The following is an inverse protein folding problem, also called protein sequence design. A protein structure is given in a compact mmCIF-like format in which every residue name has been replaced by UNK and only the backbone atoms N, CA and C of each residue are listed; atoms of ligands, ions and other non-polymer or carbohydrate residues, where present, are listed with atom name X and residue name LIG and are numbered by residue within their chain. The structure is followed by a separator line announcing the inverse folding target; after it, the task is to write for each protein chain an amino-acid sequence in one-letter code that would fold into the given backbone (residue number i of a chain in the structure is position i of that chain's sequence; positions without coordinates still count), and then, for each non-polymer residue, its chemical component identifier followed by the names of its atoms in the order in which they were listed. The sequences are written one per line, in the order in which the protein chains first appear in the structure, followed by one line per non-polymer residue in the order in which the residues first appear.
data_IF_172466903889
#
_entry.id   IF_172466903889
#
_cell.length_a   1.000
_cell.length_b   1.000
_cell.length_c   1.000
_cell.angle_alpha   90.00
_cell.angle_beta   90.00
_cell.angle_gamma   90.00
#
_symmetry.space_group_name_H-M   'P 1'
#
loop_
_entity.id
_entity.type
_entity.pdbx_description
1 polymer ?
#
# COMPACT_ATOMS: atom_id res chain seq x y z
N UNK A 1 -31.15 -18.08 5.78
CA UNK A 1 -32.54 -17.75 4.69
C UNK A 1 -33.32 -17.00 4.50
N UNK A 2 -33.36 -15.61 5.39
CA UNK A 2 -34.16 -14.94 5.04
C UNK A 2 -33.92 -13.70 4.87
N UNK A 3 -33.13 -13.45 3.92
CA UNK A 3 -32.51 -12.54 3.04
C UNK A 3 -32.98 -12.01 1.47
N UNK A 4 -34.75 -12.67 1.20
CA UNK A 4 -35.02 -12.01 0.40
C UNK A 4 -35.57 -10.87 0.08
N UNK A 5 -35.79 -10.32 1.24
CA UNK A 5 -37.21 -8.74 1.24
C UNK A 5 -36.11 -8.15 0.89
N UNK A 6 -34.56 -7.84 1.63
CA UNK A 6 -33.31 -6.97 1.73
C UNK A 6 -33.01 -6.93 -0.40
N UNK A 7 -33.23 -8.29 -0.91
CA UNK A 7 -32.67 -8.33 -1.86
C UNK A 7 -33.84 -7.90 -3.29
N UNK A 8 -34.52 -7.50 -3.10
CA UNK A 8 -35.65 -7.03 -3.64
C UNK A 8 -35.91 -5.97 -3.49
N UNK A 9 -35.78 -5.39 -2.50
CA UNK A 9 -35.58 -3.64 -2.18
C UNK A 9 -34.44 -3.25 -2.86
N UNK A 10 -33.28 -3.74 -2.43
CA UNK A 10 -32.08 -3.37 -3.76
C UNK A 10 -32.35 -3.56 -5.07
N UNK A 11 -32.82 -4.64 -5.57
CA UNK A 11 -33.19 -4.75 -6.78
C UNK A 11 -33.99 -3.03 -7.70
N UNK A 12 -35.16 -3.66 -6.31
CA UNK A 12 -36.39 -2.45 -7.00
C UNK A 12 -35.56 -0.91 -6.85
N UNK A 13 -34.91 -0.63 -5.78
CA UNK A 13 -33.76 0.30 -5.59
C UNK A 13 -33.03 0.79 -7.01
N UNK A 14 -32.76 -0.37 -7.38
CA UNK A 14 -31.88 0.10 -8.83
C UNK A 14 -32.53 0.52 -9.76
N UNK A 15 -33.46 -0.29 -10.02
CA UNK A 15 -34.27 0.21 -11.21
C UNK A 15 -34.88 1.58 -11.08
N UNK A 16 -35.37 2.06 -9.48
CA UNK A 16 -36.36 3.38 -9.27
C UNK A 16 -34.95 4.15 -9.34
N UNK A 17 -34.14 4.06 -9.17
CA UNK A 17 -32.93 5.19 -9.32
C UNK A 17 -32.24 4.99 -10.88
N UNK A 18 -33.19 4.17 -11.69
CA UNK A 18 -32.27 4.10 -13.23
C UNK A 18 -32.56 5.64 -14.10
N UNK A 19 -33.57 6.57 -13.54
CA UNK A 19 -33.77 7.71 -13.66
C UNK A 19 -32.70 8.89 -13.44
N UNK A 20 -31.72 8.36 -12.61
CA UNK A 20 -30.46 8.77 -12.41
C UNK A 20 -29.40 8.29 -13.05
N UNK A 21 -29.41 6.90 -13.59
CA UNK A 21 -28.20 6.30 -14.40
C UNK A 21 -27.65 5.27 -13.71
N UNK A 22 -27.65 4.19 -13.66
CA UNK A 22 -27.01 2.96 -13.24
C UNK A 22 -25.68 3.01 -14.34
N UNK A 23 -24.73 3.76 -13.84
CA UNK A 23 -23.54 3.66 -13.93
C UNK A 23 -22.63 2.48 -13.89
N UNK A 24 -23.07 1.35 -14.90
CA UNK A 24 -22.16 0.54 -15.28
C UNK A 24 -21.06 1.53 -16.87
N UNK A 25 -19.35 1.01 -16.27
CA UNK A 25 -18.51 1.95 -17.01
C UNK A 25 -19.10 1.05 -18.87
N UNK A 26 -18.82 2.47 -19.04
CA UNK A 26 -18.86 1.84 -20.80
C UNK A 26 -18.38 1.11 -21.56
N UNK A 27 -16.89 0.67 -21.16
CA UNK A 27 -16.19 -0.11 -21.82
C UNK A 27 -16.52 -1.92 -21.05
N UNK A 28 -17.57 -1.72 -20.40
CA UNK A 28 -18.30 -3.17 -19.99
C UNK A 28 -19.72 -3.01 -20.19
N UNK A 29 -20.23 -2.16 -20.59
CA UNK A 29 -21.80 -2.30 -20.90
C UNK A 29 -21.89 -3.51 -21.26
N UNK A 30 -21.49 -3.25 -22.71
CA UNK A 30 -21.73 -4.77 -24.15
C UNK A 30 -21.40 -5.55 -23.71
N UNK A 31 -20.01 -5.74 -23.53
CA UNK A 31 -19.39 -7.25 -22.56
C UNK A 31 -20.64 -7.91 -20.82
N UNK A 32 -21.38 -7.02 -20.40
CA UNK A 32 -21.90 -7.27 -19.47
C UNK A 32 -24.04 -7.75 -19.94
N UNK A 33 -23.71 -6.98 -21.12
CA UNK A 33 -25.49 -7.55 -21.74
C UNK A 33 -25.22 -8.59 -22.74
N UNK A 34 -23.85 -9.14 -22.92
CA UNK A 34 -23.58 -10.19 -23.72
C UNK A 34 -23.45 -9.75 -25.74
N UNK A 35 -23.45 -8.30 -25.97
CA UNK A 35 -22.97 -7.75 -27.12
C UNK A 35 -21.94 -7.51 -27.38
N UNK A 36 -21.59 -7.23 -28.67
CA UNK A 36 -19.90 -6.95 -28.72
C UNK A 36 -18.98 -8.27 -28.83
N UNK A 37 -17.76 -7.78 -28.94
CA UNK A 37 -16.84 -9.02 -28.86
C UNK A 37 -16.41 -9.28 -27.27
N UNK A 38 -16.02 -10.28 -26.60
CA UNK A 38 -16.00 -10.27 -25.36
C UNK A 38 -14.42 -10.28 -24.99
N UNK A 39 -13.94 -9.60 -26.30
CA UNK A 39 -12.28 -9.38 -25.83
C UNK A 39 -12.19 -7.84 -25.65
N UNK A 40 -13.35 -7.22 -25.77
CA UNK A 40 -13.53 -5.28 -26.01
C UNK A 40 -13.04 -4.88 -24.44
N UNK A 41 -13.00 -5.57 -23.40
CA UNK A 41 -13.29 -5.19 -22.39
C UNK A 41 -11.57 -5.61 -21.45
N UNK A 42 -10.84 -6.33 -22.04
CA UNK A 42 -9.55 -6.66 -21.87
C UNK A 42 -8.61 -5.58 -21.99
N UNK A 43 -7.80 -5.32 -20.69
CA UNK A 43 -6.68 -4.41 -21.34
C UNK A 43 -6.40 -4.04 -22.10
N UNK A 44 -5.49 -5.09 -22.92
CA UNK A 44 -4.93 -5.04 -24.06
C UNK A 44 -5.72 -4.31 -25.08
N UNK A 45 -7.29 -4.43 -24.99
CA UNK A 45 -8.04 -3.83 -26.36
C UNK A 45 -8.52 -2.34 -25.52
N UNK A 46 -8.67 -1.82 -24.27
CA UNK A 46 -8.82 -0.97 -23.67
C UNK A 46 -7.81 -0.01 -23.91
N UNK A 47 -6.27 -0.09 -23.89
CA UNK A 47 -4.92 0.45 -24.05
C UNK A 47 -5.04 0.73 -25.89
N UNK A 48 -5.54 0.05 -27.00
CA UNK A 48 -5.28 0.16 -27.88
C UNK A 48 -6.52 1.26 -28.25
N UNK A 49 -7.26 1.12 -26.96
CA UNK A 49 -8.63 2.68 -27.36
C UNK A 49 -8.02 3.57 -27.15
N UNK A 50 -7.78 3.47 -26.15
CA UNK A 50 -7.32 5.44 -25.03
C UNK A 50 -6.04 5.81 -25.80
N UNK A 51 -5.10 4.96 -26.73
CA UNK A 51 -3.60 5.48 -27.43
C UNK A 51 -2.73 4.94 -26.54
N UNK A 52 -2.72 4.65 -25.36
CA UNK A 52 -1.69 4.03 -24.48
C UNK A 52 -1.08 3.13 -25.10
N UNK A 53 -1.65 2.02 -25.84
CA UNK A 53 -0.79 1.15 -26.37
C UNK A 53 -0.74 -0.15 -25.22
N UNK A 54 0.30 -1.33 -25.64
CA UNK A 54 0.52 -2.42 -25.04
C UNK A 54 1.86 -2.00 -24.15
N UNK A 55 2.47 -0.83 -24.46
CA UNK A 55 3.64 -0.50 -24.32
C UNK A 55 3.14 0.70 -22.87
N UNK A 56 3.47 0.05 -21.57
CA UNK A 56 3.60 0.58 -20.26
C UNK A 56 4.27 0.20 -19.39
N UNK A 57 4.19 1.03 -17.99
CA UNK A 57 5.08 0.39 -17.08
C UNK A 57 4.58 -0.09 -15.67
N UNK A 58 4.49 -0.95 -15.44
CA UNK A 58 4.15 -1.47 -14.00
C UNK A 58 4.98 -1.62 -12.66
N UNK A 59 4.93 -1.71 -11.65
CA UNK A 59 5.71 -2.08 -10.68
C UNK A 59 5.26 -3.37 -9.78
N UNK A 60 5.98 -4.63 -10.25
CA UNK A 60 5.26 -5.83 -9.80
C UNK A 60 5.72 -5.92 -8.41
N UNK A 61 6.70 -4.85 -7.61
CA UNK A 61 7.24 -5.10 -6.46
C UNK A 61 7.88 -6.32 -5.90
N UNK A 62 7.43 -7.07 -5.22
CA UNK A 62 7.74 -8.24 -4.53
C UNK A 62 6.62 -9.09 -5.25
N UNK A 63 6.80 -9.33 -6.19
CA UNK A 63 5.36 -10.15 -7.46
C UNK A 63 6.99 -11.57 -7.62
N UNK A 64 8.15 -10.91 -7.83
CA UNK A 64 9.02 -12.17 -8.63
C UNK A 64 10.36 -12.23 -7.15
N UNK A 65 10.98 -13.09 -6.87
CA UNK A 65 11.31 -13.69 -5.79
C UNK A 65 12.93 -13.57 -5.94
N UNK A 66 13.37 -13.59 -7.16
CA UNK A 66 14.91 -13.61 -8.01
C UNK A 66 13.97 -12.86 -9.39
N UNK A 67 15.74 -12.87 -10.17
CA UNK A 67 15.90 -12.32 -11.20
C UNK A 67 15.69 -13.56 -12.27
N UNK A 68 16.21 -14.78 -12.26
CA UNK A 68 15.81 -15.89 -12.55
C UNK A 68 14.18 -16.42 -12.26
N UNK A 69 13.35 -16.15 -11.61
CA UNK A 69 12.21 -16.09 -11.61
C UNK A 69 11.29 -14.86 -12.09
N UNK A 70 11.79 -13.73 -12.23
CA UNK A 70 11.37 -12.41 -13.23
C UNK A 70 11.22 -13.46 -14.78
N UNK A 71 12.50 -13.86 -14.75
CA UNK A 71 13.07 -14.39 -16.22
C UNK A 71 12.10 -15.65 -16.81
N UNK A 72 11.86 -16.50 -16.21
CA UNK A 72 11.31 -17.44 -16.29
C UNK A 72 9.64 -17.26 -16.42
N UNK A 73 9.32 -16.22 -15.57
CA UNK A 73 7.76 -15.88 -15.80
C UNK A 73 7.56 -15.25 -17.65
N UNK A 74 8.40 -15.07 -18.54
CA UNK A 74 8.25 -13.98 -19.15
C UNK A 74 8.96 -14.99 -20.14
N UNK A 75 8.67 -16.13 -21.15
CA UNK A 75 9.34 -16.95 -21.46
C UNK A 75 9.02 -16.56 -23.04
N UNK A 76 8.66 -15.92 -23.53
CA UNK A 76 8.52 -15.48 -24.74
C UNK A 76 9.07 -14.13 -25.22
N UNK A 77 9.26 -13.40 -23.92
CA UNK A 77 9.69 -12.30 -23.98
C UNK A 77 11.29 -12.00 -23.93
N UNK A 78 12.02 -11.13 -24.53
CA UNK A 78 13.22 -10.20 -24.32
C UNK A 78 13.34 -9.74 -23.37
N UNK A 79 14.03 -10.39 -21.94
CA UNK A 79 13.86 -9.47 -20.87
C UNK A 79 14.84 -8.90 -20.65
N UNK A 80 15.95 -7.67 -20.73
CA UNK A 80 16.93 -6.94 -20.39
C UNK A 80 16.57 -6.42 -18.66
N UNK A 81 17.24 -6.98 -17.29
CA UNK A 81 17.38 -6.64 -16.38
C UNK A 81 18.34 -5.00 -16.07
N UNK A 82 18.09 -4.62 -15.69
CA UNK A 82 19.30 -3.76 -15.24
C UNK A 82 18.86 -3.73 -13.46
N UNK A 83 20.34 -3.74 -12.86
CA UNK A 83 20.29 -3.36 -11.36
C UNK A 83 21.11 -2.43 -10.94
N UNK A 84 20.52 -1.64 -10.08
CA UNK A 84 21.09 -0.49 -9.63
C UNK A 84 22.29 -1.36 -8.16
N UNK A 85 22.90 -0.70 -7.33
CA UNK A 85 23.81 -1.22 -6.48
C UNK A 85 22.76 -1.74 -5.46
N UNK A 86 22.42 -2.72 -4.96
CA UNK A 86 21.77 -3.37 -4.02
C UNK A 86 22.61 -3.91 -2.56
N UNK A 87 21.84 -3.45 -1.27
CA UNK A 87 22.48 -4.08 -0.57
C UNK A 87 22.23 -5.73 -0.26
N UNK A 88 22.70 -6.16 1.13
CA UNK A 88 23.21 -7.90 0.99
C UNK A 88 22.07 -8.34 1.42
N UNK A 89 20.91 -7.57 2.21
CA UNK A 89 19.56 -8.30 2.69
C UNK A 89 18.01 -7.02 1.65
N UNK A 90 18.50 -6.76 0.60
CA UNK A 90 18.11 -5.59 0.09
C UNK A 90 16.27 -6.15 -0.11
N UNK A 91 15.44 -5.24 -0.08
CA UNK A 91 14.13 -6.03 -0.73
C UNK A 91 13.90 -5.87 -2.42
N UNK A 92 14.51 -5.92 -2.80
CA UNK A 92 14.30 -6.22 -4.28
C UNK A 92 12.93 -5.91 -4.74
N UNK A 93 12.57 -5.16 -5.49
CA UNK A 93 11.47 -4.77 -6.21
C UNK A 93 11.72 -4.70 -7.79
N UNK A 94 10.92 -4.93 -8.48
CA UNK A 94 10.72 -4.78 -10.19
C UNK A 94 9.90 -4.07 -10.49
N UNK A 95 10.22 -3.35 -11.23
CA UNK A 95 9.52 -2.51 -12.17
C UNK A 95 9.79 -3.16 -13.88
N UNK A 96 9.08 -3.24 -14.27
CA UNK A 96 8.56 -3.54 -15.35
C UNK A 96 8.06 -2.94 -16.58
N UNK A 97 9.02 -2.46 -17.70
CA UNK A 97 8.59 -1.46 -18.69
C UNK A 97 8.34 -2.44 -19.84
N UNK A 98 7.07 -2.54 -20.53
CA UNK A 98 6.74 -3.51 -21.58
C UNK A 98 6.69 -3.08 -23.07
N UNK A 99 7.75 -2.99 -23.66
CA UNK A 99 7.80 -2.31 -25.18
C UNK A 99 7.37 -2.95 -26.38
N UNK A 100 7.29 -2.54 -27.30
CA UNK A 100 7.16 -3.26 -28.79
C UNK A 100 8.32 -3.97 -29.00
N UNK A 101 7.83 -5.45 -30.12
CA UNK A 101 8.62 -6.26 -30.32
C UNK A 101 9.40 -7.39 -29.29
N UNK A 102 8.00 -7.44 -28.02
CA UNK A 102 8.22 -8.26 -27.09
C UNK A 102 8.99 -8.55 -26.02
N UNK A 103 9.98 -6.98 -26.45
CA UNK A 103 10.92 -6.51 -25.32
C UNK A 103 10.42 -5.66 -24.22
N UNK A 104 11.10 -6.65 -23.34
CA UNK A 104 11.04 -6.64 -21.41
C UNK A 104 12.39 -5.62 -20.88
N UNK A 105 12.17 -4.39 -20.40
CA UNK A 105 13.01 -4.25 -19.77
C UNK A 105 12.79 -3.78 -17.94
N UNK A 106 13.71 -4.62 -17.01
CA UNK A 106 13.15 -4.57 -16.09
C UNK A 106 14.17 -3.43 -14.95
N UNK A 107 13.53 -2.90 -14.40
CA UNK A 107 14.53 -2.17 -13.38
C UNK A 107 14.47 -2.92 -12.34
N UNK A 108 15.02 -3.37 -11.45
CA UNK A 108 15.32 -4.01 -10.31
C UNK A 108 16.28 -2.81 -9.32
N UNK A 109 14.97 -2.35 -8.31
CA UNK A 109 15.30 -1.64 -7.03
C UNK A 109 15.61 -1.91 -5.80
N UNK A 110 16.00 -1.70 -5.17
CA UNK A 110 16.12 -2.04 -3.47
C UNK A 110 15.12 -0.80 -2.86
N UNK A 111 14.17 -1.60 -2.14
CA UNK A 111 13.01 -1.03 -0.99
C UNK A 111 13.23 -0.77 0.04
N UNK A 112 14.35 -1.54 0.48
CA UNK A 112 14.47 -1.42 1.78
C UNK A 112 15.33 0.03 2.30
N UNK A 113 14.77 0.36 3.51
CA UNK A 113 15.30 1.68 4.31
C UNK A 113 16.50 1.36 4.84
N UNK A 114 17.83 2.26 5.17
CA UNK A 114 18.37 1.84 5.02
C UNK A 114 18.56 1.51 6.92
N UNK A 115 17.91 2.30 7.44
CA UNK A 115 17.57 2.27 9.12
C UNK A 115 16.42 2.19 9.41
N UNK A 116 15.68 1.23 9.91
CA UNK A 116 14.18 0.72 10.53
C UNK A 116 14.25 0.74 11.70
N UNK A 117 13.00 1.67 12.20
CA UNK A 117 12.47 1.59 13.25
C UNK A 117 11.61 0.40 13.48
N UNK A 118 11.43 -0.36 13.95
CA UNK A 118 10.41 -1.33 14.29
C UNK A 118 10.76 -2.68 13.42
N UNK A 119 9.99 -3.38 12.82
CA UNK A 119 9.89 -4.83 11.88
C UNK A 119 10.07 -4.67 10.95
N UNK A 120 10.65 -5.66 10.28
CA UNK A 120 10.83 -5.60 8.68
C UNK A 120 9.52 -6.03 7.86
N UNK A 121 9.59 -5.57 6.86
CA UNK A 121 8.37 -5.34 5.87
C UNK A 121 8.22 -6.82 5.80
N UNK A 122 7.17 -6.97 5.20
CA UNK A 122 6.68 -8.65 4.73
C UNK A 122 6.63 -8.80 3.77
N UNK A 123 6.92 -10.06 2.93
CA UNK A 123 7.34 -10.13 1.64
C UNK A 123 6.91 -11.40 1.29
N UNK A 124 5.96 -11.20 -0.16
CA UNK A 124 5.89 -12.14 -0.95
C UNK A 124 6.71 -13.78 -0.56
N UNK A 125 6.06 -14.52 -0.08
CA UNK A 125 6.69 -15.86 -0.27
C UNK A 125 6.63 -17.11 -1.84
N UNK A 126 5.77 -16.95 -2.39
CA UNK A 126 5.07 -17.45 -3.20
C UNK A 126 6.23 -17.12 -5.04
N UNK A 127 6.51 -18.31 -5.05
CA UNK A 127 6.96 -18.29 -6.90
C UNK A 127 5.90 -18.50 -7.66
N UNK A 128 5.02 -17.52 -8.13
CA UNK A 128 3.95 -17.75 -9.04
C UNK A 128 4.62 -18.47 -10.30
N UNK A 129 3.67 -18.74 -11.14
CA UNK A 129 3.91 -19.60 -12.12
C UNK A 129 3.76 -18.25 -13.64
N UNK A 130 3.93 -18.69 -14.20
CA UNK A 130 4.69 -17.53 -15.92
C UNK A 130 2.65 -17.38 -16.20
N UNK A 131 1.85 -18.43 -16.02
CA UNK A 131 0.45 -17.74 -16.26
C UNK A 131 -0.05 -17.42 -15.10
N UNK A 132 0.01 -17.42 -13.88
CA UNK A 132 -0.19 -16.27 -12.20
C UNK A 132 0.30 -15.16 -12.52
N UNK A 133 1.48 -15.28 -13.16
CA UNK A 133 2.24 -13.56 -13.30
C UNK A 133 1.16 -13.15 -14.28
N UNK A 134 1.18 -13.67 -15.39
CA UNK A 134 -0.11 -12.72 -16.91
C UNK A 134 -1.76 -12.72 -15.75
N UNK A 135 -2.11 -13.60 -15.48
CA UNK A 135 -3.30 -12.83 -14.43
C UNK A 135 -2.85 -11.91 -13.41
N UNK A 136 -1.75 -11.77 -13.00
CA UNK A 136 -0.87 -10.41 -11.67
C UNK A 136 -1.24 -9.56 -12.62
N UNK A 137 -0.52 -9.21 -13.78
CA UNK A 137 -0.54 -7.98 -14.96
C UNK A 137 -1.86 -7.98 -15.17
N UNK A 138 -2.32 -8.83 -15.85
CA UNK A 138 -3.83 -8.25 -16.44
C UNK A 138 -4.82 -7.64 -15.34
N UNK A 139 -4.78 -8.14 -13.99
CA UNK A 139 -5.44 -7.59 -12.77
C UNK A 139 -5.34 -6.34 -12.21
N UNK A 140 -3.78 -5.85 -12.43
CA UNK A 140 -3.07 -4.74 -11.98
C UNK A 140 -3.35 -3.57 -13.35
N UNK A 141 -4.04 -4.10 -14.41
CA UNK A 141 -4.21 -3.26 -15.33
C UNK A 141 -6.11 -2.68 -15.20
N UNK A 142 -6.00 -1.57 -16.22
CA UNK A 142 -7.42 -0.94 -16.72
C UNK A 142 -8.52 -2.44 -17.09
N UNK A 143 -9.23 -2.92 -17.19
CA UNK A 143 -10.57 -3.76 -17.63
C UNK A 143 -11.10 -4.91 -16.69
N UNK A 144 -11.46 -6.07 -17.62
CA UNK A 144 -11.66 -6.91 -17.13
C UNK A 144 -10.85 -8.38 -16.87
N UNK A 145 -10.55 -8.99 -15.49
CA UNK A 145 -9.97 -9.93 -15.57
C UNK A 145 -10.42 -11.24 -15.07
N UNK A 146 -10.21 -12.19 -16.21
CA UNK A 146 -11.00 -13.88 -15.66
C UNK A 146 -10.15 -13.71 -15.42
N UNK A 147 -9.98 -14.58 -13.95
CA UNK A 147 -9.28 -15.95 -14.06
C UNK A 147 -9.88 -17.36 -13.41
N UNK A 148 -9.54 -18.46 -14.32
CA UNK A 148 -10.21 -19.43 -14.09
C UNK A 148 -8.98 -20.27 -13.86
N UNK A 149 -9.09 -20.65 -12.56
CA UNK A 149 -8.12 -21.78 -11.82
C UNK A 149 -8.92 -23.13 -11.40
N UNK A 150 -8.41 -23.92 -11.26
CA UNK A 150 -8.65 -25.54 -10.72
C UNK A 150 -8.90 -25.32 -9.27
N UNK A 151 -9.18 -26.38 -8.62
CA UNK A 151 -8.93 -25.91 -7.23
C UNK A 151 -7.89 -26.68 -6.75
N UNK A 152 -7.11 -25.89 -6.01
CA UNK A 152 -5.45 -25.90 -5.32
C UNK A 152 -4.12 -25.36 -6.25
N UNK A 153 -5.03 -24.40 -7.61
CA UNK A 153 -3.85 -23.77 -8.08
C UNK A 153 -3.61 -22.22 -8.09
N UNK A 154 -3.72 -22.00 -6.91
CA UNK A 154 -3.08 -20.87 -6.09
C UNK A 154 -3.81 -19.48 -6.17
N UNK A 155 -5.37 -19.18 -6.76
CA UNK A 155 -5.87 -18.47 -6.54
C UNK A 155 -6.06 -17.28 -6.01
N UNK A 156 -6.29 -17.49 -4.66
CA UNK A 156 -6.42 -16.58 -3.02
C UNK A 156 -4.75 -16.10 -3.53
N UNK A 157 -3.84 -16.54 -3.19
CA UNK A 157 -2.40 -16.00 -3.65
C UNK A 157 -1.99 -14.88 -4.55
N UNK A 158 -3.11 -15.52 -5.95
CA UNK A 158 -2.83 -14.55 -7.16
C UNK A 158 -3.73 -13.53 -7.07
N UNK A 159 -4.85 -13.60 -6.18
CA UNK A 159 -5.51 -12.42 -5.96
C UNK A 159 -4.91 -11.55 -4.90
N UNK A 160 -4.52 -11.73 -3.81
CA UNK A 160 -3.47 -11.36 -2.52
C UNK A 160 -2.64 -10.72 -3.27
N UNK A 161 -1.68 -10.80 -4.44
CA UNK A 161 -0.42 -10.06 -5.40
C UNK A 161 -1.15 -9.50 -5.88
N UNK A 162 -2.74 -9.13 -6.63
CA UNK A 162 -3.10 -8.10 -7.70
C UNK A 162 -3.60 -7.41 -5.94
N UNK A 163 -4.29 -7.68 -5.20
CA UNK A 163 -4.12 -6.57 -4.31
C UNK A 163 -3.29 -5.93 -3.20
N UNK A 164 -2.24 -6.37 -3.58
CA UNK A 164 -0.87 -6.19 -2.67
C UNK A 164 -0.33 -5.03 -3.30
N UNK A 165 -0.38 -4.96 -4.77
CA UNK A 165 0.11 -4.67 -6.11
C UNK A 165 -0.59 -3.22 -6.05
N UNK A 166 -2.11 -3.24 -6.07
CA UNK A 166 -2.57 -2.06 -6.61
C UNK A 166 -2.90 -1.36 -5.38
N UNK A 167 -2.67 -2.05 -3.92
CA UNK A 167 -2.46 -0.97 -2.70
C UNK A 167 -1.30 -0.39 -2.91
N UNK A 168 0.09 -0.28 -3.49
CA UNK A 168 0.76 0.16 -3.56
C UNK A 168 0.81 0.94 -4.88
N UNK A 169 0.10 0.74 -5.92
CA UNK A 169 0.31 1.47 -7.20
C UNK A 169 -0.86 2.12 -7.07
N UNK A 170 -1.45 2.63 -6.41
CA UNK A 170 -2.46 3.25 -6.12
C UNK A 170 -3.54 3.94 -5.05
N UNK A 171 -2.40 4.78 -4.53
CA UNK A 171 -2.83 4.66 -2.85
C UNK A 171 -3.87 5.12 -2.60
N UNK A 172 -4.48 6.10 -3.39
CA UNK A 172 -6.08 7.08 -3.49
C UNK A 172 -6.87 5.88 -3.84
N UNK A 173 -6.97 4.66 -4.27
CA UNK A 173 -8.22 4.21 -4.50
C UNK A 173 -8.20 3.65 -3.79
N UNK A 174 -9.70 3.04 -3.56
CA UNK A 174 -10.41 1.64 -2.62
C UNK A 174 -10.81 0.67 -3.51
N UNK A 175 -10.41 -0.97 -2.52
CA UNK A 175 -10.07 -1.82 -3.84
C UNK A 175 -11.78 -2.72 -2.53
N UNK A 176 -12.34 -3.12 -3.84
CA UNK A 176 -13.74 -3.76 -2.78
C UNK A 176 -13.31 -5.02 -3.92
N UNK A 177 -13.93 -5.89 -1.93
CA UNK A 177 -13.25 -7.56 -1.99
C UNK A 177 -14.71 -8.36 -1.81
N UNK A 178 -15.08 -9.03 -2.85
CA UNK A 178 -16.22 -9.61 -2.31
C UNK A 178 -16.47 -11.35 -2.85
N UNK A 179 -16.94 -12.12 -2.08
CA UNK A 179 -16.57 -13.42 -2.43
C UNK A 179 -17.79 -14.37 -1.41
N UNK A 180 -18.23 -15.40 -1.92
CA UNK A 180 -19.57 -16.33 -1.70
C UNK A 180 -19.35 -16.84 -0.38
N UNK A 181 -18.45 -17.04 0.15
CA UNK A 181 -18.00 -17.46 1.45
C UNK A 181 -16.85 -16.60 2.55
N UNK A 182 -17.28 -16.83 3.66
CA UNK A 182 -16.16 -16.14 4.84
C UNK A 182 -15.25 -16.84 4.97
N UNK A 183 -15.06 -18.30 4.63
CA UNK A 183 -13.95 -19.06 4.35
C UNK A 183 -12.90 -18.55 3.30
N UNK A 184 -13.22 -18.18 2.61
CA UNK A 184 -12.09 -17.16 1.08
C UNK A 184 -12.06 -16.19 1.21
N UNK A 185 -13.29 -15.24 2.04
CA UNK A 185 -12.63 -13.99 2.55
C UNK A 185 -11.67 -14.26 3.95
N UNK A 186 -11.70 -14.92 4.56
CA UNK A 186 -10.68 -15.09 5.59
C UNK A 186 -9.12 -15.54 5.38
N UNK A 187 -9.52 -16.55 4.23
CA UNK A 187 -8.15 -16.90 3.48
C UNK A 187 -7.23 -15.53 2.82
N UNK A 188 -8.23 -14.92 2.23
CA UNK A 188 -7.56 -13.60 1.54
C UNK A 188 -6.86 -12.93 2.50
N UNK A 189 -7.76 -12.58 3.87
CA UNK A 189 -7.73 -11.45 5.08
C UNK A 189 -6.11 -12.31 5.86
N UNK A 190 -5.65 -13.42 5.86
CA UNK A 190 -4.56 -13.88 6.88
C UNK A 190 -3.99 -13.76 5.47
N UNK A 191 -3.70 -13.94 4.04
CA UNK A 191 -2.52 -14.19 3.36
C UNK A 191 -2.35 -12.37 2.99
N UNK A 192 -2.98 -11.29 3.01
CA UNK A 192 -3.15 -9.50 2.99
C UNK A 192 -2.38 -9.78 4.42
N UNK A 193 -2.62 -10.21 5.23
CA UNK A 193 -1.96 -9.46 6.43
C UNK A 193 -0.71 -10.14 6.37
N UNK A 194 -0.32 -10.85 5.90
CA UNK A 194 0.98 -11.19 5.77
C UNK A 194 1.79 -10.68 4.60
N UNK A 195 1.16 -9.61 4.13
CA UNK A 195 2.37 -8.65 2.83
C UNK A 195 2.18 -7.48 3.32
N UNK A 196 3.36 -6.62 2.86
CA UNK A 196 3.85 -4.80 3.55
C UNK A 196 1.95 -3.91 2.59
N UNK A 197 1.04 -4.70 3.56
CA UNK A 197 -0.58 -3.75 3.83
C UNK A 197 -0.75 -3.53 5.16
N UNK A 198 -1.16 -2.30 4.96
CA UNK A 198 -0.96 -1.62 6.68
C UNK A 198 -2.70 -2.10 7.12
N UNK A 199 -2.61 -2.60 8.59
CA UNK A 199 -3.76 -3.14 8.43
C UNK A 199 -4.94 -2.12 8.77
N UNK A 200 -4.40 -1.00 8.99
CA UNK A 200 -5.06 0.73 9.13
C UNK A 200 -6.35 0.46 8.01
N UNK A 201 -5.75 0.17 7.12
CA UNK A 201 -6.51 0.41 5.50
C UNK A 201 -7.54 -1.16 5.09
N UNK A 202 -7.36 -1.95 6.01
CA UNK A 202 -8.15 -3.07 5.97
C UNK A 202 -9.56 -3.25 6.64
N UNK A 203 -10.61 -2.97 6.06
CA UNK A 203 -11.77 -3.22 6.59
C UNK A 203 -12.69 -4.41 6.22
N UNK A 204 -13.43 -5.34 6.97
CA UNK A 204 -14.26 -5.88 6.66
C UNK A 204 -16.01 -6.24 7.09
N UNK A 205 -16.76 -6.42 6.20
CA UNK A 205 -17.74 -6.12 6.60
C UNK A 205 -18.74 -7.80 6.40
N UNK A 206 -19.49 -7.74 7.56
CA UNK A 206 -20.32 -9.25 7.48
C UNK A 206 -19.75 -9.88 9.05
N UNK A 207 -20.47 -10.84 9.11
CA UNK A 207 -21.05 -11.71 10.44
C UNK A 207 -19.96 -12.91 10.87
N UNK A 208 -18.75 -12.76 9.57
CA UNK A 208 -18.39 -13.80 9.83
C UNK A 208 -16.39 -13.68 10.52
N UNK A 209 -16.47 -12.38 11.28
CA UNK A 209 -15.15 -12.16 11.69
C UNK A 209 -14.30 -12.99 12.48
N UNK A 210 -15.38 -13.37 13.89
CA UNK A 210 -14.83 -14.13 14.96
C UNK A 210 -14.04 -15.49 14.94
N UNK A 211 -14.08 -15.88 13.25
CA UNK A 211 -13.55 -17.15 12.66
C UNK A 211 -12.12 -16.84 12.25
N UNK A 212 -11.51 -15.35 11.96
CA UNK A 212 -10.44 -15.12 11.70
C UNK A 212 -9.77 -15.69 12.37
N UNK A 213 -8.94 -16.07 12.18
CA UNK A 213 -7.26 -17.22 12.91
C UNK A 213 -6.31 -15.48 13.31
N UNK A 214 -6.76 -14.43 14.21
CA UNK A 214 -5.83 -13.53 14.67
C UNK A 214 -6.80 -13.01 15.51
N UNK A 215 -5.72 -12.21 16.66
CA UNK A 215 -6.63 -11.80 17.72
C UNK A 215 -6.77 -10.27 17.28
N UNK A 216 -6.58 -9.74 15.87
CA UNK A 216 -7.10 -8.96 15.14
C UNK A 216 -8.30 -8.60 14.76
N UNK A 217 -9.00 -7.66 14.81
CA UNK A 217 -10.45 -7.12 14.93
C UNK A 217 -10.77 -6.42 13.66
N UNK A 218 -10.83 -6.76 12.37
CA UNK A 218 -11.10 -6.28 11.36
C UNK A 218 -12.42 -5.40 10.89
N UNK A 219 -13.51 -5.84 11.75
CA UNK A 219 -15.33 -5.55 11.67
C UNK A 219 -15.31 -3.71 11.86
N UNK A 220 -16.09 -3.09 11.28
CA UNK A 220 -16.11 -1.55 11.80
C UNK A 220 -16.03 -1.18 13.01
N UNK A 221 -16.16 -2.01 14.22
CA UNK A 221 -16.02 -1.96 15.55
C UNK A 221 -14.61 -1.99 16.13
N UNK A 222 -14.24 -3.16 15.68
CA UNK A 222 -12.65 -3.67 15.41
C UNK A 222 -11.12 -2.56 15.13
N UNK A 223 -12.17 -2.05 13.89
CA UNK A 223 -11.21 -1.13 13.31
C UNK A 223 -11.68 0.47 14.00
N UNK A 224 -11.98 0.89 14.12
CA UNK A 224 -12.83 2.07 15.56
C UNK A 224 -11.76 1.92 16.66
N UNK A 225 -11.73 0.98 17.01
CA UNK A 225 -10.94 0.46 18.48
C UNK A 225 -9.99 0.97 18.14
N UNK A 226 -9.04 0.08 17.16
CA UNK A 226 -7.65 0.26 16.58
C UNK A 226 -7.23 1.36 16.57
N UNK A 227 -7.93 2.47 15.51
CA UNK A 227 -7.62 3.43 15.02
C UNK A 227 -7.39 4.35 16.57
N UNK A 228 -8.91 4.16 17.94
CA UNK A 228 -8.52 5.16 18.55
C UNK A 228 -6.89 5.02 19.93
N UNK A 229 -6.78 3.44 19.45
CA UNK A 229 -5.59 3.27 20.23
C UNK A 229 -4.67 3.20 19.17
N UNK A 230 -4.18 3.45 18.19
CA UNK A 230 -3.15 4.00 17.80
C UNK A 230 -3.21 5.05 17.56
N UNK A 231 -4.62 5.76 17.75
CA UNK A 231 -4.09 7.46 18.05
C UNK A 231 -3.30 7.60 19.40
N UNK A 232 -3.53 7.12 20.32
CA UNK A 232 -3.01 7.19 21.45
C UNK A 232 -1.44 6.65 22.00
N UNK A 233 -0.88 5.92 21.29
CA UNK A 233 0.42 5.35 20.61
C UNK A 233 1.53 6.15 19.77
N UNK A 234 0.20 7.16 18.60
CA UNK A 234 0.93 7.94 17.89
C UNK A 234 1.50 9.71 18.89
N UNK A 235 0.52 9.76 19.56
CA UNK A 235 0.21 11.03 20.49
C UNK A 235 1.84 10.43 21.44
N UNK A 236 1.45 9.91 21.59
CA UNK A 236 2.61 9.64 23.29
C UNK A 236 3.97 9.87 22.55
N UNK A 237 4.42 9.32 20.94
CA UNK A 237 5.45 9.22 20.34
C UNK A 237 6.16 10.49 20.04
N UNK A 238 4.79 11.31 19.51
CA UNK A 238 4.45 12.97 18.87
C UNK A 238 5.20 13.65 20.74
N UNK A 239 4.25 13.23 21.64
CA UNK A 239 5.11 13.76 23.06
C UNK A 239 6.76 13.58 22.96
N UNK A 240 6.89 12.40 22.94
CA UNK A 240 8.58 11.88 22.62
C UNK A 240 9.08 12.66 21.77
N UNK A 241 8.67 13.01 20.56
CA UNK A 241 9.78 13.64 19.71
C UNK A 241 9.68 15.21 20.46
N UNK A 242 8.94 15.80 21.01
CA UNK A 242 8.65 17.08 21.57
C UNK A 242 9.68 17.57 22.41
N UNK A 243 9.76 16.41 23.54
CA UNK A 243 10.74 16.13 24.81
C UNK A 243 11.74 15.91 24.01
N UNK A 244 12.42 15.08 23.23
CA UNK A 244 13.53 14.77 22.29
C UNK A 244 14.34 16.21 22.04
N UNK A 245 13.11 16.91 21.26
CA UNK A 245 13.46 18.30 20.68
C UNK A 245 13.98 19.51 21.91
N UNK A 246 13.34 19.29 23.05
CA UNK A 246 13.32 20.39 23.87
C UNK A 246 12.55 21.49 23.82
N UNK A 247 11.27 20.61 23.24
CA UNK A 247 10.26 22.04 22.94
C UNK A 247 8.98 21.55 24.27
N UNK A 248 9.20 23.33 24.43
CA UNK A 248 7.76 23.80 25.85
C UNK A 248 6.66 23.17 25.48
N UNK A 249 5.78 22.63 26.19
CA UNK A 249 4.08 22.85 25.61
C UNK A 249 3.85 20.87 25.13
N UNK A 250 2.28 20.90 25.35
CA UNK A 250 2.19 19.38 25.30
C UNK A 250 1.50 19.11 23.78
N UNK A 251 2.35 19.08 23.01
CA UNK A 251 2.22 18.68 21.69
C UNK A 251 1.24 17.31 21.23
N UNK A 252 1.56 16.46 21.90
CA UNK A 252 0.99 15.32 21.41
C UNK A 252 -0.45 15.30 22.39
N UNK A 253 -0.30 16.30 23.04
CA UNK A 253 -2.30 16.14 23.86
C UNK A 253 -3.74 16.03 22.49
N UNK A 254 -3.46 16.41 21.22
CA UNK A 254 -4.62 16.46 20.47
C UNK A 254 -3.71 16.23 19.02
N UNK A 255 -4.69 15.47 18.18
CA UNK A 255 -4.17 15.03 16.81
C UNK A 255 -3.67 16.89 15.69
N UNK A 256 -4.68 18.50 16.53
CA UNK A 256 -4.29 19.24 15.80
C UNK A 256 -3.00 20.04 17.08
N UNK A 257 -2.86 19.77 17.89
CA UNK A 257 -1.54 20.23 18.24
C UNK A 257 -0.29 19.58 18.12
N UNK A 258 -0.58 18.45 17.94
CA UNK A 258 0.66 17.20 16.87
C UNK A 258 0.85 17.88 15.21
N UNK A 259 -0.46 18.40 14.60
CA UNK A 259 0.17 18.52 13.46
C UNK A 259 0.24 20.53 13.34
N UNK A 260 0.22 21.15 14.33
CA UNK A 260 0.52 22.13 14.43
C UNK A 260 2.17 22.09 14.83
N UNK A 261 2.73 21.39 15.74
CA UNK A 261 3.91 20.90 16.13
C UNK A 261 4.77 20.58 15.08
N UNK A 262 4.72 19.70 13.82
CA UNK A 262 5.10 19.17 12.45
C UNK A 262 5.06 20.63 11.60
N UNK A 263 4.43 21.05 11.64
CA UNK A 263 4.35 22.04 10.45
C UNK A 263 5.46 22.98 10.84
N UNK A 264 5.33 23.76 12.85
CA UNK A 264 5.66 24.93 12.40
C UNK A 264 7.76 24.67 13.33
N UNK A 265 7.18 23.05 13.71
CA UNK A 265 8.38 23.02 14.45
C UNK A 265 9.41 21.86 13.82
N UNK A 266 9.32 20.36 13.62
CA UNK A 266 9.76 19.57 12.99
C UNK A 266 10.13 19.47 11.38
N UNK A 267 9.35 19.61 10.51
CA UNK A 267 9.56 20.47 9.13
C UNK A 267 10.37 21.02 9.08
N UNK A 268 10.54 22.54 9.24
CA UNK A 268 11.74 23.61 9.36
C UNK A 268 12.92 22.84 10.36
N UNK A 269 13.07 22.22 10.73
CA UNK A 269 14.18 22.05 11.62
C UNK A 269 14.87 21.22 10.44
N UNK A 270 13.64 19.91 9.91
CA UNK A 270 14.29 19.10 8.50
C UNK A 270 14.74 20.01 7.40
N UNK A 271 14.00 20.75 7.24
CA UNK A 271 14.02 21.89 6.07
C UNK A 271 15.68 22.57 5.98
N UNK A 272 15.86 22.98 7.61
CA UNK A 272 17.28 23.43 8.00
C UNK A 272 17.93 22.58 7.92
N UNK A 273 17.86 21.28 8.46
CA UNK A 273 18.91 20.40 7.93
C UNK A 273 19.62 19.92 7.30
N UNK A 274 18.47 20.33 5.96
CA UNK A 274 18.83 19.76 4.06
C UNK A 274 19.76 21.29 3.68
N UNK A 275 19.39 22.32 4.08
CA UNK A 275 20.45 23.58 3.94
C UNK A 275 21.44 23.30 4.40
N UNK A 276 21.82 23.15 5.54
CA UNK A 276 22.90 22.80 6.35
C UNK A 276 23.88 21.44 6.01
N UNK A 277 23.26 20.90 4.99
CA UNK A 277 23.99 19.25 4.76
C UNK A 277 24.39 19.88 3.34
N UNK A 278 23.94 20.72 2.23
CA UNK A 278 24.25 21.41 1.17
C UNK A 278 25.17 22.43 1.09
N UNK A 279 25.16 23.28 2.29
CA UNK A 279 26.15 24.46 2.36
C UNK A 279 27.46 24.02 3.29
N UNK A 280 27.83 23.13 4.61
CA UNK A 280 28.59 22.54 4.86
C UNK A 280 28.98 21.55 4.89
N UNK A 281 29.74 21.14 3.76
CA UNK A 281 30.15 19.64 3.21
C UNK A 281 30.98 18.87 4.69
N UNK A 282 31.98 19.81 5.47
CA UNK A 282 32.59 19.54 6.29
C UNK A 282 32.36 18.70 7.57
N UNK A 283 31.63 19.07 7.90
CA UNK A 283 30.35 18.59 9.62
C UNK A 283 30.12 17.45 8.94
N UNK A 284 30.18 16.31 10.02
CA UNK A 284 29.67 15.28 10.35
C UNK A 284 27.71 15.10 10.04
N UNK A 285 27.69 14.73 8.90
CA UNK A 285 25.63 14.47 9.31
C UNK A 285 25.07 14.26 10.59
N UNK A 286 25.38 13.39 11.52
CA UNK A 286 24.83 13.03 12.34
C UNK A 286 25.01 14.04 13.17
N UNK A 287 25.75 15.43 13.62
CA UNK A 287 26.21 16.27 14.12
C UNK A 287 25.22 17.47 14.29
N UNK A 288 24.92 17.48 12.02
CA UNK A 288 23.75 18.29 12.04
C UNK A 288 22.11 17.81 11.94
N UNK A 289 22.19 16.57 12.66
CA UNK A 289 20.93 15.68 12.54
C UNK A 289 20.29 16.36 13.82
N UNK A 290 18.76 16.72 13.41
CA UNK A 290 18.41 17.78 14.60
C UNK A 290 17.54 16.68 15.14
N UNK A 291 16.96 14.89 15.22
CA UNK A 291 16.49 14.64 15.53
C UNK A 291 16.85 13.09 16.23
N UNK A 292 18.82 13.30 16.45
CA UNK A 292 19.46 12.29 17.53
C UNK A 292 19.40 11.74 18.29
N UNK A 293 18.44 12.73 19.26
CA UNK A 293 18.07 12.42 21.04
C UNK A 293 16.37 11.36 20.45
N UNK A 294 15.99 11.38 19.51
CA UNK A 294 14.65 10.75 19.28
C UNK A 294 15.04 9.22 18.64
N UNK A 295 15.89 9.00 17.87
CA UNK A 295 17.01 8.17 17.45
C UNK A 295 18.01 7.95 17.89
N UNK A 296 18.41 7.55 19.27
CA UNK A 296 19.69 7.17 20.06
C UNK A 296 20.41 6.28 19.06
N UNK A 297 19.31 5.13 18.52
CA UNK A 297 20.09 3.88 18.13
C UNK A 297 19.92 3.56 16.18
N UNK A 298 20.28 5.54 16.25
CA UNK A 298 20.29 4.88 14.61
C UNK A 298 22.12 4.97 14.12
N UNK A 299 22.03 3.95 13.25
CA UNK A 299 23.42 3.24 12.57
C UNK A 299 24.65 4.69 11.92
N UNK A 300 24.70 5.38 12.83
CA UNK A 300 25.23 6.64 12.01
C UNK A 300 26.95 6.62 11.83
N UNK A 301 27.80 6.49 10.59
CA UNK A 301 28.98 6.12 10.95
C UNK A 301 29.95 7.41 10.70
N UNK A 302 31.05 7.21 11.70
CA UNK A 302 31.91 8.18 11.67
C UNK A 302 33.01 8.71 10.53
N UNK A 303 32.51 7.54 9.68
CA UNK A 303 33.80 7.77 8.12
C UNK A 303 33.39 8.55 7.32
N UNK A 304 33.99 9.52 7.16
CA UNK A 304 34.07 10.93 5.93
C UNK A 304 33.26 10.27 4.65
N UNK A 305 33.56 8.75 3.88
CA UNK A 305 33.30 8.56 3.09
C UNK A 305 32.02 7.58 3.32
N UNK A 306 31.28 7.66 4.83
CA UNK A 306 29.67 7.34 4.80
C UNK A 306 28.86 8.33 5.06
N UNK A 307 29.20 9.48 3.87
CA UNK A 307 28.38 10.79 4.11
C UNK A 307 27.04 10.38 3.25
N UNK A 308 26.87 10.23 2.43
CA UNK A 308 25.67 9.49 1.69
C UNK A 308 24.75 8.76 2.13
N UNK A 309 25.36 7.54 2.91
CA UNK A 309 24.84 6.52 3.62
C UNK A 309 24.32 7.28 4.85
N UNK A 310 24.59 8.26 5.57
CA UNK A 310 24.17 9.32 6.61
C UNK A 310 23.02 9.86 6.31
N UNK A 311 23.43 10.18 4.93
CA UNK A 311 22.07 11.24 4.77
C UNK A 311 20.68 10.33 4.46
N UNK A 312 21.23 9.26 3.58
CA UNK A 312 20.35 7.83 3.55
C UNK A 312 19.08 7.38 4.87
N UNK A 313 20.19 7.33 5.87
CA UNK A 313 19.60 7.40 7.47
C UNK A 313 18.72 7.93 8.04
N UNK A 314 19.28 9.00 8.03
CA UNK A 314 18.48 10.63 8.33
C UNK A 314 17.21 10.56 7.70
N UNK A 315 17.43 10.41 6.79
CA UNK A 315 16.06 10.28 5.44
C UNK A 315 14.85 9.50 5.80
N UNK A 316 15.71 8.32 6.69
CA UNK A 316 15.05 6.95 6.42
C UNK A 316 14.18 7.61 8.41
N UNK A 317 14.82 7.96 8.77
CA UNK A 317 14.36 8.57 10.04
C UNK A 317 13.30 9.96 10.26
N UNK A 318 13.63 10.35 9.12
CA UNK A 318 12.52 11.40 9.05
C UNK A 318 11.42 10.81 8.40
N UNK A 319 11.35 9.74 7.22
CA UNK A 319 10.18 8.92 7.02
C UNK A 319 9.67 8.40 8.20
N UNK A 320 10.09 8.01 8.90
CA UNK A 320 9.29 7.42 10.65
C UNK A 320 8.46 8.40 10.93
N UNK A 321 9.35 9.53 11.04
CA UNK A 321 8.72 10.60 11.84
C UNK A 321 7.46 11.43 10.59
N UNK A 322 7.33 11.68 9.44
CA UNK A 322 6.41 11.99 8.52
C UNK A 322 5.26 11.00 8.72
N UNK A 323 5.59 9.17 8.79
CA UNK A 323 4.62 8.40 8.75
C UNK A 323 3.66 8.41 9.81
N UNK A 324 4.75 9.05 11.35
CA UNK A 324 3.76 9.07 12.68
C UNK A 324 2.79 10.25 12.36
N UNK A 325 3.13 11.46 12.08
CA UNK A 325 2.13 12.41 11.44
C UNK A 325 1.25 12.40 10.59
N UNK A 326 1.16 11.54 9.84
CA UNK A 326 0.60 10.94 8.58
C UNK A 326 -0.75 10.04 9.28
N UNK A 327 -0.14 8.99 10.45
CA UNK A 327 -0.91 8.33 11.41
C UNK A 327 -2.05 9.08 11.65
N UNK A 328 -1.17 10.18 12.88
CA UNK A 328 -2.08 11.12 13.88
C UNK A 328 -3.07 11.89 12.38
N UNK A 329 -2.69 12.39 11.33
CA UNK A 329 -3.84 12.96 11.11
C UNK A 329 -4.79 12.29 10.42
N UNK A 330 -4.81 10.52 10.08
CA UNK A 330 -5.72 9.97 9.95
C UNK A 330 -6.66 9.35 10.95
N UNK A 331 -6.12 9.57 12.29
CA UNK A 331 -6.80 9.61 13.22
C UNK A 331 -7.74 10.87 13.66
N UNK A 332 -7.65 11.94 13.26
CA UNK A 332 -8.16 13.10 13.46
C UNK A 332 -9.65 12.89 13.51
N UNK A 333 -10.17 12.32 12.74
CA UNK A 333 -11.56 11.94 12.43
C UNK A 333 -12.23 10.72 13.89
N UNK A 334 -11.19 10.56 14.26
CA UNK A 334 -11.73 9.80 15.79
C UNK A 334 -11.83 10.44 16.83
N UNK A 335 -10.93 11.63 16.73
CA UNK A 335 -11.15 12.39 17.93
C UNK A 335 -12.44 13.75 18.04
N UNK A 336 -12.76 13.83 16.01
CA UNK A 336 -13.69 14.63 15.88
C UNK A 336 -15.36 14.17 16.14
N UNK A 337 -15.59 12.87 15.78
CA UNK A 337 -16.64 12.25 15.84
C UNK A 337 -17.08 11.74 17.08
N UNK A 338 -18.23 11.73 17.78
CA UNK A 338 -18.15 11.56 18.91
C UNK A 338 -19.03 9.98 19.69
N UNK A 339 -19.62 9.49 18.35
CA UNK A 339 -19.95 8.11 18.25
C UNK A 339 -19.38 7.52 17.79
N UNK A 340 -19.46 6.06 18.00
CA UNK A 340 -18.95 5.01 17.27
C UNK A 340 -19.60 4.64 15.92
N UNK A 341 -20.69 4.79 15.54
CA UNK A 341 -21.77 4.30 14.34
C UNK A 341 -20.82 5.43 13.00
N UNK A 342 -20.45 6.57 13.36
CA UNK A 342 -20.29 7.76 12.79
C UNK A 342 -18.47 7.74 12.47
N UNK A 343 -18.35 7.43 13.38
CA UNK A 343 -16.50 7.00 13.35
C UNK A 343 -16.18 5.52 12.90
N UNK A 344 -17.41 4.53 12.75
CA UNK A 344 -17.17 3.78 11.20
C UNK A 344 -17.91 3.95 9.96
N UNK A 345 -18.53 4.76 10.36
CA UNK A 345 -18.91 5.50 8.91
C UNK A 345 -17.87 5.75 8.38
N UNK A 346 -17.23 6.69 9.11
CA UNK A 346 -15.72 7.55 8.17
C UNK A 346 -15.09 6.56 7.68
N UNK A 347 -14.87 5.09 8.43
CA UNK A 347 -13.73 4.40 7.96
C UNK A 347 -14.18 3.14 6.47
N UNK A 348 -15.35 3.80 6.64
CA UNK A 348 -16.19 3.03 5.16
C UNK A 348 -16.07 4.32 3.84
#
# INVERSE_FOLDING_TARGET
ENNFKPILETIRNLIGSSDSGTVIPSWLHDNFLGYGNPGEATYDSLAEEDGSGRAGTLDFYDTFLSEEHLKRSFPHMDVEVSSGEMKEDAQTHFKATFEKDNKLRVEAYDSSPVYRVGEKPKRNPVPFTPTQVGAIRSGMERGLTLIVGPPGTGKTDVAVQILANLYKSYPDQKVLIVTHSNYALNDIFEKIMQRDVDERHLLRLGQGEKALATEKSFSKVGRVNHMLQKRLDRLAEVAALAKSLNVAGDHGYTCETADLFFKHTVRLRWEKFMDSIEREKNKGVQELFPFGQFFPDAPFSQDESARELNVEIASDCYDHILNVFKEVEECRSMELLRNNKDRGDYLL
#
